data_IF_947526233985
#
_entry.id   IF_947526233985
#
_cell.length_a   1.000
_cell.length_b   1.000
_cell.length_c   1.000
_cell.angle_alpha   90.00
_cell.angle_beta   90.00
_cell.angle_gamma   90.00
#
_symmetry.space_group_name_H-M   'P 1'
#
loop_
_entity.id
_entity.type
_entity.pdbx_description
1 polymer ?
#
# COMPACT_ATOMS: atom_id res chain seq x y z
N UNK A 1 14.90 25.19 -11.70
CA UNK A 1 15.62 24.79 -9.92
C UNK A 1 14.90 23.06 -10.54
N UNK A 2 15.62 22.46 -10.27
CA UNK A 2 15.10 20.64 -10.16
C UNK A 2 14.42 20.37 -11.30
N UNK A 3 14.45 18.75 -11.87
CA UNK A 3 13.24 18.31 -12.97
C UNK A 3 12.81 17.18 -11.28
N UNK A 4 11.47 17.15 -11.24
CA UNK A 4 10.87 16.18 -10.75
C UNK A 4 11.52 14.35 -10.77
N UNK A 5 11.76 13.80 -10.46
CA UNK A 5 12.67 12.57 -10.44
C UNK A 5 11.50 12.04 -11.44
N UNK A 6 11.81 11.48 -12.38
CA UNK A 6 11.58 10.31 -13.40
C UNK A 6 11.03 9.17 -12.53
N UNK A 7 10.68 8.17 -12.59
CA UNK A 7 10.46 6.55 -11.86
C UNK A 7 11.18 5.81 -12.41
N UNK A 8 12.36 5.52 -11.85
CA UNK A 8 13.08 3.98 -12.35
C UNK A 8 12.28 2.76 -13.05
N UNK A 9 12.28 2.38 -13.77
CA UNK A 9 11.90 0.69 -13.90
C UNK A 9 12.14 -0.34 -12.59
N UNK A 10 10.89 -0.54 -11.80
CA UNK A 10 10.61 -1.05 -10.88
C UNK A 10 11.41 -2.45 -10.89
N UNK A 11 12.32 -3.30 -10.34
CA UNK A 11 12.42 -4.47 -10.60
C UNK A 11 10.90 -5.41 -10.47
N UNK A 12 11.42 -6.47 -11.10
CA UNK A 12 9.88 -7.10 -11.31
C UNK A 12 9.43 -7.78 -9.38
N UNK A 13 8.19 -7.56 -9.04
CA UNK A 13 8.12 -7.81 -8.11
C UNK A 13 8.16 -9.59 -7.55
N UNK A 14 8.76 -9.56 -6.27
CA UNK A 14 7.93 -10.67 -5.92
C UNK A 14 6.54 -10.89 -5.90
N UNK A 15 5.82 -12.44 -6.39
CA UNK A 15 5.13 -13.03 -6.40
C UNK A 15 3.72 -12.28 -5.28
N UNK A 16 4.26 -12.14 -4.08
CA UNK A 16 3.43 -11.67 -3.04
C UNK A 16 3.05 -9.82 -3.36
N UNK A 17 4.05 -9.10 -3.61
CA UNK A 17 3.76 -7.79 -4.43
C UNK A 17 3.29 -7.55 -5.58
N UNK A 18 3.02 -8.85 -6.76
CA UNK A 18 1.74 -8.58 -7.23
C UNK A 18 0.45 -8.66 -6.76
N UNK A 19 0.24 -9.55 -5.64
CA UNK A 19 -0.91 -9.70 -5.11
C UNK A 19 -1.05 -8.22 -4.86
N UNK A 20 -0.30 -7.32 -4.20
CA UNK A 20 0.11 -6.01 -3.33
C UNK A 20 -0.84 -5.06 -4.88
N UNK A 21 0.23 -4.99 -5.72
CA UNK A 21 0.04 -3.71 -6.99
C UNK A 21 -1.45 -4.33 -7.46
N UNK A 22 -1.90 -5.35 -7.42
CA UNK A 22 -3.36 -6.23 -7.64
C UNK A 22 -4.52 -5.26 -6.66
N UNK A 23 -4.03 -5.32 -5.39
CA UNK A 23 -4.78 -4.88 -4.55
C UNK A 23 -4.69 -3.32 -4.93
N UNK A 24 -3.18 -2.64 -4.82
CA UNK A 24 -3.39 -1.31 -4.89
C UNK A 24 -4.12 -0.54 -6.50
N UNK A 25 -4.13 -1.85 -7.44
CA UNK A 25 -4.88 -0.83 -8.50
C UNK A 25 -6.41 -0.72 -8.59
N UNK A 26 -7.16 -1.91 -7.76
CA UNK A 26 -8.37 -1.79 -7.65
C UNK A 26 -8.51 -1.04 -6.23
N UNK A 27 -7.79 -1.01 -5.62
CA UNK A 27 -7.67 0.65 -4.27
C UNK A 27 -8.12 1.93 -4.88
N UNK A 28 -6.62 2.02 -5.23
CA UNK A 28 -5.79 3.39 -5.64
C UNK A 28 -5.34 3.70 -7.36
N UNK A 29 -5.74 2.58 -8.02
CA UNK A 29 -5.72 2.70 -9.37
C UNK A 29 -4.21 2.47 -9.79
N UNK A 30 -3.27 2.14 -8.62
CA UNK A 30 -2.06 1.84 -8.46
C UNK A 30 -1.55 2.82 -8.76
N UNK A 31 -1.94 4.03 -7.44
CA UNK A 31 -1.05 4.72 -7.48
C UNK A 31 -0.67 5.13 -5.92
N UNK A 32 0.92 4.55 -5.76
CA UNK A 32 1.34 4.39 -4.02
C UNK A 32 1.39 5.73 -3.54
N UNK A 33 1.71 7.04 -3.89
CA UNK A 33 1.67 8.51 -3.80
C UNK A 33 -0.32 9.12 -3.57
N UNK A 34 -1.15 8.17 -3.45
CA UNK A 34 -2.28 8.80 -3.36
C UNK A 34 -2.46 9.55 -2.19
N UNK A 35 -3.10 10.59 -2.06
CA UNK A 35 -3.63 11.26 -1.22
C UNK A 35 -4.43 12.37 -1.53
N UNK A 36 -5.91 12.10 -1.20
CA UNK A 36 -7.06 12.53 -2.14
C UNK A 36 -7.52 13.44 -0.89
N UNK A 37 -7.34 13.10 0.88
CA UNK A 37 -7.96 14.16 1.29
C UNK A 37 -9.08 13.04 2.21
N UNK A 38 -9.23 11.80 1.42
CA UNK A 38 -10.54 11.14 1.81
C UNK A 38 -10.61 10.29 3.41
N UNK A 39 -9.27 10.21 4.23
CA UNK A 39 -8.66 10.00 5.13
C UNK A 39 -7.83 8.67 4.97
N UNK A 40 -7.46 8.54 3.89
CA UNK A 40 -7.07 7.21 3.76
C UNK A 40 -5.68 7.48 2.70
N UNK A 41 -4.46 6.68 2.94
CA UNK A 41 -3.56 7.32 1.95
C UNK A 41 -2.59 6.50 1.82
N UNK A 42 -1.98 6.41 0.30
CA UNK A 42 -1.00 5.61 -0.11
C UNK A 42 -1.87 4.03 -1.10
N UNK A 43 -1.30 3.20 -1.59
CA UNK A 43 -1.55 2.68 -3.29
C UNK A 43 -2.85 1.70 -2.39
N UNK A 44 -2.72 1.52 -1.32
CA UNK A 44 -3.56 0.46 0.08
C UNK A 44 -4.22 1.08 0.81
N UNK A 45 -4.64 2.06 0.30
CA UNK A 45 -5.26 2.96 1.16
C UNK A 45 -5.84 2.65 2.19
N UNK A 46 -4.28 2.83 3.08
CA UNK A 46 -4.37 2.96 4.55
C UNK A 46 -4.76 4.00 5.55
N UNK A 47 -5.05 3.60 6.32
CA UNK A 47 -5.33 4.84 7.73
C UNK A 47 -4.11 5.00 8.04
N UNK A 48 -4.45 6.05 8.72
CA UNK A 48 -2.93 6.74 9.49
C UNK A 48 -2.96 6.18 10.85
N UNK A 49 -3.73 6.11 11.41
CA UNK A 49 -3.71 5.07 12.63
C UNK A 49 -3.35 3.97 12.78
N UNK A 50 -3.87 2.99 11.68
CA UNK A 50 -3.23 1.89 11.16
C UNK A 50 -1.64 1.55 10.54
N UNK A 51 -1.53 2.88 10.04
CA UNK A 51 -0.40 2.73 9.50
C UNK A 51 0.74 2.83 10.56
N UNK A 52 0.48 3.81 11.39
CA UNK A 52 1.07 4.09 12.39
C UNK A 52 1.00 3.13 13.90
N UNK A 53 0.19 2.43 13.91
CA UNK A 53 0.25 1.23 15.08
C UNK A 53 0.93 -0.15 14.52
N UNK A 54 0.54 -0.10 12.90
CA UNK A 54 2.46 -1.26 12.41
C UNK A 54 3.23 -1.12 12.01
N UNK A 55 3.70 0.11 13.35
CA UNK A 55 5.24 0.77 12.93
C UNK A 55 5.79 1.25 11.23
N UNK A 56 4.66 1.61 10.53
CA UNK A 56 4.95 2.58 9.02
C UNK A 56 5.27 4.01 9.93
N UNK A 57 5.24 4.54 10.85
CA UNK A 57 5.54 5.85 11.43
C UNK A 57 7.44 5.53 10.89
N UNK A 58 7.99 4.60 11.07
CA UNK A 58 9.63 4.57 10.96
C UNK A 58 9.84 4.63 9.73
N UNK A 59 8.81 4.88 8.49
CA UNK A 59 9.65 4.75 7.26
C UNK A 59 9.03 6.41 6.75
N UNK A 60 7.82 6.64 7.02
CA UNK A 60 6.80 7.92 7.00
C UNK A 60 5.48 8.25 8.30
N UNK A 61 5.25 9.08 8.09
CA UNK A 61 4.27 9.99 9.04
C UNK A 61 2.82 9.63 8.35
N UNK A 62 2.87 9.61 7.08
CA UNK A 62 2.08 9.03 5.88
C UNK A 62 2.07 7.85 5.06
N UNK A 63 1.38 7.01 4.63
CA UNK A 63 1.62 5.57 3.69
C UNK A 63 2.26 6.39 2.12
N UNK A 64 1.17 7.94 1.94
CA UNK A 64 1.11 8.17 1.00
C UNK A 64 2.80 8.59 0.28
N UNK A 65 3.51 9.13 1.49
CA UNK A 65 4.96 9.16 1.78
C UNK A 65 5.78 8.34 1.92
N UNK A 66 5.71 7.09 1.78
CA UNK A 66 6.47 5.79 2.11
C UNK A 66 6.69 5.58 0.89
N UNK A 67 7.75 4.80 0.37
CA UNK A 67 7.96 3.74 -0.74
C UNK A 67 6.97 2.60 -1.14
N UNK A 68 6.59 2.34 -2.05
CA UNK A 68 5.89 1.39 -2.40
C UNK A 68 6.24 0.12 -1.64
N UNK A 69 7.78 -0.31 -1.20
CA UNK A 69 7.90 -1.63 -0.31
C UNK A 69 7.83 -1.25 1.28
N UNK A 70 7.55 -0.19 1.35
CA UNK A 70 7.41 -0.06 2.40
C UNK A 70 5.86 -0.23 2.97
N UNK A 71 5.32 0.36 2.21
CA UNK A 71 3.97 0.25 2.44
C UNK A 71 3.47 -1.19 2.49
N UNK A 72 3.95 -1.97 1.67
CA UNK A 72 3.80 -3.46 0.96
C UNK A 72 3.94 -3.81 2.27
N UNK A 73 5.21 -4.00 2.97
CA UNK A 73 5.77 -4.70 4.08
C UNK A 73 4.78 -4.23 5.59
N UNK A 74 4.25 -3.44 5.74
CA UNK A 74 3.19 -2.91 6.64
C UNK A 74 2.21 -3.34 6.74
N UNK A 75 1.71 -3.51 5.00
CA UNK A 75 0.23 -4.71 4.43
C UNK A 75 0.75 -5.70 4.81
N UNK A 76 1.95 -6.27 4.57
CA UNK A 76 2.31 -7.41 5.31
C UNK A 76 2.02 -8.00 6.25
N UNK A 77 3.00 -7.21 7.42
CA UNK A 77 2.35 -7.27 8.52
C UNK A 77 0.45 -7.26 9.23
N UNK A 78 0.35 -6.40 8.63
CA UNK A 78 -1.38 -6.48 8.90
C UNK A 78 -2.17 -7.61 8.68
N UNK A 79 -1.63 -8.04 7.21
CA UNK A 79 -2.35 -8.79 6.75
C UNK A 79 -2.10 -10.17 7.51
N UNK A 80 -0.65 -10.54 8.31
CA UNK A 80 -0.47 -11.70 9.08
C UNK A 80 -0.73 -11.82 10.65
N UNK A 81 -1.21 -10.37 10.97
CA UNK A 81 -2.25 -10.15 12.02
C UNK A 81 -3.53 -10.41 11.94
N UNK A 82 -4.08 -9.96 11.00
CA UNK A 82 -5.75 -10.57 10.67
C UNK A 82 -5.40 -11.75 10.24
N UNK A 83 -4.50 -12.54 9.87
CA UNK A 83 -4.57 -13.86 8.90
C UNK A 83 -5.47 -13.34 7.71
N UNK A 84 -4.82 -12.63 7.24
CA UNK A 84 -5.53 -12.86 5.86
C UNK A 84 -5.52 -11.46 5.30
N UNK A 85 -6.52 -10.91 3.71
CA UNK A 85 -6.44 -9.92 2.84
C UNK A 85 -7.78 -9.28 3.68
N UNK A 86 -8.32 -9.80 4.93
CA UNK A 86 -9.43 -8.91 5.57
C UNK A 86 -9.65 -7.15 5.71
N UNK A 87 -8.48 -6.87 5.64
CA UNK A 87 -8.34 -5.14 5.94
C UNK A 87 -9.00 -4.65 4.43
N UNK A 88 -8.82 -5.87 3.48
CA UNK A 88 -9.51 -5.08 2.05
C UNK A 88 -10.50 -5.87 1.67
N UNK A 89 -11.50 -6.05 2.15
CA UNK A 89 -12.53 -6.73 1.19
C UNK A 89 -13.29 -7.08 0.26
N UNK A 90 -13.40 -5.33 -0.14
CA UNK A 90 -14.25 -5.40 -1.70
C UNK A 90 -12.82 -5.47 -2.72
N UNK A 91 -11.29 -5.33 -2.46
CA UNK A 91 -10.62 -6.00 -3.63
C UNK A 91 -9.99 -7.26 -3.42
N UNK A 92 -10.00 -7.51 -2.11
CA UNK A 92 -9.16 -9.00 -1.72
C UNK A 92 -10.19 -10.03 -2.41
N UNK A 93 -11.73 -9.54 -2.28
CA UNK A 93 -12.55 -10.92 -2.67
C UNK A 93 -12.80 -10.57 -4.08
N UNK A 94 -12.50 -9.35 -5.19
CA UNK A 94 -12.58 -9.14 -6.37
C UNK A 94 -11.29 -9.99 -7.05
N UNK A 95 -10.00 -10.25 -6.15
CA UNK A 95 -9.16 -11.12 -6.23
C UNK A 95 -8.79 -12.66 -5.68
N UNK A 96 -9.98 -12.81 -5.43
CA UNK A 96 -9.89 -14.31 -5.09
C UNK A 96 -9.74 -14.66 -3.73
N UNK A 97 -8.96 -13.85 -2.86
CA UNK A 97 -8.25 -14.07 -1.69
C UNK A 97 -9.04 -14.15 -0.29
N UNK A 98 -10.24 -14.32 -0.63
CA UNK A 98 -10.99 -14.24 0.54
C UNK A 98 -11.29 -15.52 0.73
#
# INVERSE_FOLDING_TARGET
PAPAPEPAPAPEPPADSSVWDALAQCESGGNWAINTGNGYYGGLQFLQSTWLAYGGGAYAQLPSDASREAQIAIATKLRDASGGYGPWPACAASLGLL
#
